data_IF_785998055423
#
_entry.id   IF_785998055423
#
_cell.length_a   1.000
_cell.length_b   1.000
_cell.length_c   1.000
_cell.angle_alpha   90.00
_cell.angle_beta   90.00
_cell.angle_gamma   90.00
#
_symmetry.space_group_name_H-M   'P 1'
#
loop_
_entity.id
_entity.type
_entity.pdbx_description
1 polymer ?
#
# COMPACT_ATOMS: atom_id res chain seq x y z
N UNK A 1 -44.15 69.48 -5.62
CA UNK A 1 -44.89 68.67 -6.22
C UNK A 1 -44.09 67.50 -7.78
N UNK A 2 -43.96 66.15 -7.18
CA UNK A 2 -43.35 65.51 -8.57
C UNK A 2 -42.00 65.14 -8.06
N UNK A 3 -42.18 64.16 -6.94
CA UNK A 3 -41.14 62.65 -7.22
C UNK A 3 -40.83 62.43 -8.55
N UNK A 4 -39.58 61.91 -8.68
CA UNK A 4 -39.01 60.84 -9.27
C UNK A 4 -38.04 60.43 -9.72
N UNK A 5 -37.87 59.03 -8.72
CA UNK A 5 -37.64 57.67 -8.99
C UNK A 5 -36.04 57.61 -9.13
N UNK A 6 -35.40 56.89 -7.84
CA UNK A 6 -33.90 56.57 -7.72
C UNK A 6 -34.50 55.18 -8.13
N UNK A 7 -34.10 54.75 -9.18
CA UNK A 7 -33.58 53.57 -9.69
C UNK A 7 -32.49 53.01 -8.82
N UNK A 8 -32.43 52.17 -7.89
CA UNK A 8 -31.87 51.38 -7.32
C UNK A 8 -31.68 50.04 -8.11
N UNK A 9 -30.58 49.82 -8.77
CA UNK A 9 -30.03 48.58 -9.95
C UNK A 9 -29.33 47.84 -8.33
N UNK A 10 -30.46 47.37 -7.86
CA UNK A 10 -30.02 45.88 -6.92
C UNK A 10 -29.29 44.93 -8.01
N UNK A 11 -28.12 44.90 -8.89
CA UNK A 11 -27.31 43.46 -9.16
C UNK A 11 -27.06 42.94 -8.05
N UNK A 12 -28.04 41.70 -8.38
CA UNK A 12 -27.89 40.14 -7.98
C UNK A 12 -26.67 39.97 -8.05
N UNK A 13 -25.54 40.01 -7.19
CA UNK A 13 -24.62 39.19 -7.37
C UNK A 13 -24.57 37.81 -6.96
N UNK A 14 -24.90 36.86 -7.90
CA UNK A 14 -24.95 35.48 -7.73
C UNK A 14 -23.84 35.23 -7.33
N UNK A 15 -23.19 35.51 -6.18
CA UNK A 15 -22.01 34.45 -6.39
C UNK A 15 -22.09 33.16 -6.14
N UNK A 16 -21.52 32.40 -7.17
CA UNK A 16 -21.52 31.15 -7.50
C UNK A 16 -20.79 30.63 -6.41
N UNK A 17 -20.76 29.92 -5.46
CA UNK A 17 -20.45 29.05 -4.34
C UNK A 17 -20.03 27.89 -5.64
N UNK A 18 -18.38 27.76 -5.86
CA UNK A 18 -17.70 26.81 -6.83
C UNK A 18 -16.98 26.15 -5.59
N UNK A 19 -17.99 25.34 -4.97
CA UNK A 19 -17.01 24.42 -4.25
C UNK A 19 -15.89 23.57 -4.91
N UNK A 20 -14.72 24.43 -4.87
CA UNK A 20 -13.65 23.21 -5.41
C UNK A 20 -13.50 21.75 -4.87
N UNK A 21 -14.01 21.10 -5.57
CA UNK A 21 -13.51 20.00 -5.33
C UNK A 21 -11.89 19.60 -5.02
N UNK A 22 -11.48 19.30 -4.08
CA UNK A 22 -10.53 19.16 -3.85
C UNK A 22 -9.87 18.12 -4.69
N UNK A 23 -9.25 18.15 -5.86
CA UNK A 23 -8.97 16.82 -6.46
C UNK A 23 -7.31 16.92 -6.42
N UNK A 24 -6.93 16.95 -4.88
CA UNK A 24 -5.29 16.70 -4.19
C UNK A 24 -5.26 15.16 -4.74
N UNK A 25 -4.18 14.74 -5.42
CA UNK A 25 -3.82 13.74 -5.69
C UNK A 25 -2.73 12.92 -4.89
N UNK A 26 -2.03 12.04 -4.19
CA UNK A 26 -1.45 12.15 -3.21
C UNK A 26 -0.42 10.52 -3.83
N UNK A 27 0.50 10.32 -3.76
CA UNK A 27 1.56 9.88 -4.62
C UNK A 27 2.50 8.99 -3.62
N UNK A 28 1.53 8.20 -2.26
CA UNK A 28 2.57 7.32 -1.01
C UNK A 28 3.07 5.86 -2.09
N UNK A 29 4.12 5.82 -1.45
CA UNK A 29 5.09 4.77 -1.46
C UNK A 29 4.65 3.71 -0.20
N UNK A 30 5.18 2.46 -0.76
CA UNK A 30 5.39 1.53 0.12
C UNK A 30 6.94 1.12 0.12
N UNK A 31 7.59 0.59 1.05
CA UNK A 31 8.57 0.81 1.54
C UNK A 31 8.88 -0.35 2.22
N UNK A 32 9.62 -1.36 1.62
CA UNK A 32 10.21 -2.55 2.64
C UNK A 32 11.72 -1.82 3.38
N UNK A 33 11.37 -1.72 4.30
CA UNK A 33 12.73 -0.99 5.11
C UNK A 33 14.03 -1.98 5.43
N UNK A 34 13.42 -2.90 5.70
CA UNK A 34 14.30 -4.55 6.75
C UNK A 34 13.45 -5.52 6.00
N UNK A 35 14.27 -6.76 6.25
CA UNK A 35 13.27 -8.05 6.40
C UNK A 35 14.83 -8.94 6.84
N UNK A 36 14.12 -9.58 8.01
CA UNK A 36 15.12 -10.50 8.69
C UNK A 36 14.47 -11.72 8.72
N UNK A 37 15.56 -12.89 8.63
CA UNK A 37 15.00 -14.22 8.62
C UNK A 37 15.27 -14.26 10.19
N UNK A 38 14.06 -15.04 11.35
CA UNK A 38 14.04 -15.44 12.40
C UNK A 38 14.25 -16.95 12.64
N UNK A 39 13.42 -18.02 11.57
CA UNK A 39 13.74 -19.59 11.12
C UNK A 39 13.83 -19.47 10.23
N UNK A 40 15.16 -20.24 9.64
CA UNK A 40 15.23 -20.71 8.48
C UNK A 40 14.57 -21.66 8.35
N UNK A 41 13.49 -21.63 6.86
CA UNK A 41 13.01 -23.20 6.38
C UNK A 41 13.86 -24.28 6.14
N UNK A 42 13.21 -25.03 4.97
CA UNK A 42 13.95 -26.03 4.59
C UNK A 42 15.19 -25.69 4.55
N UNK A 43 16.23 -27.13 4.40
CA UNK A 43 17.32 -27.21 3.91
C UNK A 43 18.02 -26.84 2.51
N UNK A 44 16.89 -26.59 1.79
CA UNK A 44 17.40 -25.48 0.04
C UNK A 44 16.66 -24.47 0.35
N UNK A 45 17.96 -23.10 -0.26
CA UNK A 45 17.62 -21.72 -0.05
C UNK A 45 16.29 -21.48 -0.56
N UNK A 46 15.35 -20.78 0.21
CA UNK A 46 13.95 -20.33 0.09
C UNK A 46 14.33 -19.41 -1.44
N UNK A 47 14.27 -19.20 -2.62
CA UNK A 47 14.09 -17.98 -3.18
C UNK A 47 12.92 -17.40 -2.86
N UNK A 48 12.92 -16.11 -2.63
CA UNK A 48 11.94 -14.87 -1.41
C UNK A 48 11.54 -14.60 -2.81
N UNK A 49 10.78 -13.53 -3.25
CA UNK A 49 10.11 -12.74 -3.28
C UNK A 49 8.14 -12.27 -2.94
N UNK A 50 7.84 -11.04 -3.53
CA UNK A 50 6.83 -10.40 -2.86
C UNK A 50 6.01 -10.29 -3.84
N UNK A 51 5.13 -10.57 -3.98
CA UNK A 51 3.68 -10.28 -4.84
C UNK A 51 2.65 -9.39 -4.03
N UNK A 52 2.65 -8.76 -4.62
CA UNK A 52 1.65 -7.47 -4.63
C UNK A 52 0.44 -7.06 -5.38
N UNK A 53 -1.16 -7.59 -4.65
CA UNK A 53 -2.17 -7.58 -5.11
C UNK A 53 -2.86 -5.83 -5.06
N UNK A 54 -3.02 -5.24 -6.53
CA UNK A 54 -3.34 -3.84 -6.27
C UNK A 54 -4.89 -4.04 -6.34
N UNK A 55 -5.62 -3.59 -5.83
CA UNK A 55 -7.29 -3.37 -5.88
C UNK A 55 -7.61 -1.87 -5.88
N UNK A 56 -8.46 -1.96 -6.56
CA UNK A 56 -8.86 -0.26 -6.56
C UNK A 56 -10.88 -0.41 -7.30
N UNK A 57 -11.55 0.39 -6.65
CA UNK A 57 -12.66 0.18 -7.12
C UNK A 57 -13.09 0.00 -8.70
N UNK A 58 -13.87 -0.82 -9.27
CA UNK A 58 -14.10 -0.36 -10.57
C UNK A 58 -13.11 -0.68 -11.81
N UNK A 59 -11.76 -1.25 -10.75
CA UNK A 59 -10.48 -1.40 -12.05
C UNK A 59 -10.24 -3.42 -11.66
N UNK A 60 -9.75 -3.89 -12.98
CA UNK A 60 -8.88 -4.83 -12.82
C UNK A 60 -7.91 -4.92 -11.39
N UNK A 61 -7.58 -6.05 -11.46
CA UNK A 61 -6.54 -6.27 -9.91
C UNK A 61 -5.45 -6.06 -10.68
N UNK A 62 -4.70 -5.53 -10.20
CA UNK A 62 -2.83 -5.54 -10.62
C UNK A 62 -1.83 -6.40 -10.26
N UNK A 63 -1.48 -7.05 -10.54
CA UNK A 63 -0.39 -8.10 -9.89
C UNK A 63 1.13 -7.63 -10.03
N UNK A 64 2.23 -7.18 -8.91
CA UNK A 64 3.37 -6.70 -9.06
C UNK A 64 3.89 -7.81 -8.47
N UNK A 65 5.38 -8.06 -8.80
CA UNK A 65 5.98 -9.33 -8.43
C UNK A 65 7.41 -8.47 -8.34
N UNK A 66 7.71 -8.67 -6.72
CA UNK A 66 9.82 -7.82 -6.65
C UNK A 66 10.14 -8.78 -6.18
N UNK A 67 11.48 -8.82 -6.28
CA UNK A 67 11.90 -8.58 -8.08
C UNK A 67 11.36 -9.62 -9.36
N UNK A 68 11.44 -8.72 -9.95
CA UNK A 68 10.70 -9.16 -11.47
C UNK A 68 11.58 -10.68 -11.67
N UNK A 69 10.63 -11.70 -12.04
CA UNK A 69 11.72 -13.02 -12.71
C UNK A 69 12.53 -12.24 -13.59
N UNK A 70 13.24 -13.53 -13.83
CA UNK A 70 14.09 -14.33 -12.70
C UNK A 70 14.88 -14.11 -11.66
N UNK A 71 14.53 -12.73 -11.62
CA UNK A 71 15.58 -12.70 -10.14
C UNK A 71 14.41 -12.82 -8.85
N UNK A 72 15.37 -13.30 -8.16
CA UNK A 72 14.93 -13.61 -6.64
C UNK A 72 15.40 -12.84 -5.49
N UNK A 73 15.23 -12.98 -4.05
CA UNK A 73 15.80 -12.47 -3.06
C UNK A 73 16.95 -13.44 -2.57
N UNK A 74 17.97 -13.84 -2.71
CA UNK A 74 18.23 -14.92 -1.99
C UNK A 74 18.14 -14.71 -0.33
N UNK A 75 18.39 -16.16 0.33
CA UNK A 75 17.67 -16.16 2.22
C UNK A 75 19.58 -15.06 2.65
N UNK A 76 20.38 -16.11 2.05
CA UNK A 76 21.84 -15.29 2.60
C UNK A 76 22.29 -13.88 2.96
N UNK A 77 21.30 -12.78 1.52
CA UNK A 77 21.63 -11.88 1.71
C UNK A 77 20.61 -10.83 1.92
N UNK A 78 19.27 -11.24 2.04
CA UNK A 78 17.85 -10.79 2.84
C UNK A 78 17.97 -9.56 3.69
N UNK A 79 19.02 -10.55 4.96
CA UNK A 79 19.43 -9.71 6.16
C UNK A 79 20.18 -8.03 6.01
N UNK A 80 20.85 -7.94 4.54
CA UNK A 80 21.74 -6.56 3.98
C UNK A 80 20.52 -6.18 2.78
N UNK A 81 19.48 -6.46 2.77
CA UNK A 81 18.51 -5.73 1.75
C UNK A 81 18.39 -4.58 2.30
N UNK A 82 18.80 -3.51 1.37
CA UNK A 82 18.72 -1.62 1.56
C UNK A 82 16.86 -1.69 1.73
N UNK A 83 16.58 -0.43 1.96
CA UNK A 83 15.02 -0.13 1.77
C UNK A 83 14.92 -0.07 0.24
N UNK A 84 13.83 -0.57 -0.26
CA UNK A 84 13.59 -1.09 -1.26
C UNK A 84 12.29 -0.63 -1.67
N UNK A 85 11.49 -0.09 -2.96
CA UNK A 85 10.34 0.68 -3.16
C UNK A 85 9.44 -0.42 -3.69
N UNK A 86 8.36 -1.21 -3.19
CA UNK A 86 7.73 -2.25 -3.38
C UNK A 86 6.55 -1.60 -4.09
N UNK A 87 6.14 -0.66 -3.73
CA UNK A 87 4.76 0.30 -4.90
C UNK A 87 4.52 1.32 -4.45
N UNK A 88 4.36 2.28 -5.53
CA UNK A 88 3.94 3.83 -5.84
C UNK A 88 3.20 4.11 -6.95
N UNK A 89 1.91 4.04 -6.96
CA UNK A 89 0.94 4.67 -7.78
C UNK A 89 0.47 5.72 -6.74
N UNK A 90 -0.42 6.78 -7.64
CA UNK A 90 -0.92 8.20 -7.45
C UNK A 90 -2.78 7.37 -6.62
N UNK A 91 -3.31 8.27 -5.59
CA UNK A 91 -4.64 7.92 -4.96
C UNK A 91 -5.77 9.42 -5.27
N UNK A 92 -6.22 9.04 -5.87
CA UNK A 92 -7.14 10.37 -5.97
C UNK A 92 -7.91 10.68 -5.02
N UNK A 93 -8.62 11.99 -4.97
CA UNK A 93 -9.30 12.29 -3.36
C UNK A 93 -10.35 11.43 -3.31
N UNK A 94 -10.63 10.28 -2.30
CA UNK A 94 -11.66 9.80 -2.05
C UNK A 94 -11.94 8.94 -2.55
N UNK A 95 -10.66 8.38 -3.08
CA UNK A 95 -9.83 7.17 -3.71
C UNK A 95 -9.39 6.05 -2.57
N UNK A 96 -10.04 5.22 -2.27
CA UNK A 96 -9.02 3.57 -1.81
C UNK A 96 -8.64 3.02 -2.75
N UNK A 97 -7.56 2.38 -1.82
CA UNK A 97 -6.34 1.46 -2.73
C UNK A 97 -6.24 0.19 -1.83
N UNK A 98 -6.27 -0.49 -2.01
CA UNK A 98 -6.08 -2.31 -1.64
C UNK A 98 -4.92 -2.49 -1.95
N UNK A 99 -3.94 -2.79 -1.15
CA UNK A 99 -2.47 -3.64 -1.03
C UNK A 99 -2.96 -4.89 -0.54
N UNK A 100 -2.36 -6.04 -1.41
CA UNK A 100 -2.77 -7.15 -0.83
C UNK A 100 -0.54 -7.88 -0.67
N UNK A 101 -0.22 -7.74 -0.26
CA UNK A 101 1.33 -7.94 0.07
C UNK A 101 1.65 -9.26 0.36
N UNK A 102 2.15 -9.94 -0.10
CA UNK A 102 2.33 -11.25 -0.06
C UNK A 102 3.77 -11.66 -0.51
N UNK A 103 4.33 -12.32 1.25
CA UNK A 103 6.12 -12.81 0.75
C UNK A 103 5.91 -14.35 0.56
N UNK A 104 6.61 -14.49 -0.85
CA UNK A 104 6.21 -15.94 -1.42
C UNK A 104 7.40 -16.94 -1.27
N UNK A 105 7.81 -18.40 -1.02
CA UNK A 105 9.13 -18.73 -1.24
C UNK A 105 8.47 -19.50 -2.48
N UNK A 106 9.71 -19.40 -3.69
CA UNK A 106 9.45 -20.05 -4.83
C UNK A 106 10.30 -21.25 -4.79
N UNK A 107 10.64 -22.62 -4.62
CA UNK A 107 11.35 -23.35 -5.13
C UNK A 107 11.59 -23.61 -6.79
N UNK A 108 12.62 -23.63 -6.93
CA UNK A 108 13.76 -24.00 -8.17
C UNK A 108 12.84 -24.69 -9.11
N UNK A 109 11.86 -24.30 -10.33
CA UNK A 109 11.48 -25.06 -11.10
C UNK A 109 11.91 -26.48 -11.70
N UNK A 110 11.56 -27.56 -11.61
CA UNK A 110 10.15 -27.83 -11.87
C UNK A 110 9.62 -28.27 -10.51
N UNK A 111 9.82 -27.96 -9.26
CA UNK A 111 9.76 -29.19 -7.81
C UNK A 111 8.58 -28.21 -7.26
N UNK A 112 7.81 -27.47 -7.50
CA UNK A 112 7.08 -27.15 -6.32
C UNK A 112 6.00 -25.80 -7.18
N UNK A 113 4.65 -25.55 -6.85
CA UNK A 113 4.01 -24.47 -6.69
C UNK A 113 4.21 -23.49 -5.63
N UNK A 114 4.33 -22.10 -6.07
CA UNK A 114 4.88 -21.13 -5.43
C UNK A 114 4.60 -21.04 -3.52
N UNK A 115 4.97 -20.96 -3.00
CA UNK A 115 4.67 -20.76 -1.49
C UNK A 115 4.15 -19.82 -0.25
N UNK A 116 3.22 -19.55 -0.31
CA UNK A 116 2.89 -17.96 0.64
C UNK A 116 3.18 -18.23 1.80
N UNK A 117 4.30 -17.51 2.75
CA UNK A 117 4.84 -17.13 4.16
C UNK A 117 4.12 -16.51 4.65
N UNK A 118 3.61 -15.69 4.01
CA UNK A 118 2.44 -14.88 5.05
C UNK A 118 2.18 -13.34 4.39
N UNK A 119 0.78 -12.62 4.29
CA UNK A 119 0.41 -11.42 3.72
C UNK A 119 0.08 -10.66 4.66
N UNK A 120 -0.05 -9.33 4.63
CA UNK A 120 0.02 -7.90 5.05
C UNK A 120 -1.30 -7.70 4.19
N UNK A 121 -2.40 -7.57 4.53
CA UNK A 121 -3.37 -5.95 3.82
C UNK A 121 -3.26 -4.29 4.04
N UNK A 122 -3.21 -3.78 3.43
CA UNK A 122 -2.91 -1.89 3.70
C UNK A 122 -4.07 -1.67 2.92
N UNK A 123 -4.83 -0.88 3.46
CA UNK A 123 -6.24 0.07 3.10
C UNK A 123 -4.82 0.95 3.80
N UNK A 124 -5.41 1.86 1.73
CA UNK A 124 -4.85 3.64 2.05
C UNK A 124 -6.07 4.31 0.84
N UNK A 125 -6.53 5.02 1.87
CA UNK A 125 -7.87 6.15 1.92
C UNK A 125 -6.99 7.80 1.55
N UNK A 126 -6.97 8.26 0.26
CA UNK A 126 -7.28 10.01 0.47
C UNK A 126 -8.49 10.52 0.32
N UNK A 127 -8.33 10.90 1.96
CA UNK A 127 -9.30 11.76 2.34
C UNK A 127 -9.26 13.60 2.15
N UNK A 128 -10.16 14.06 1.52
CA UNK A 128 -9.69 15.57 1.25
C UNK A 128 -8.38 15.84 1.22
N UNK A 129 -7.23 15.09 0.49
CA UNK A 129 -5.61 15.22 0.53
C UNK A 129 -4.71 14.82 1.78
N UNK A 130 -5.69 14.03 2.66
CA UNK A 130 -5.29 13.40 3.89
C UNK A 130 -5.24 12.28 3.58
N UNK A 131 -3.79 11.31 3.59
CA UNK A 131 -3.53 9.99 3.18
C UNK A 131 -4.15 9.24 4.68
N UNK A 132 -4.80 8.50 4.68
CA UNK A 132 -5.27 7.09 5.87
C UNK A 132 -4.21 6.08 5.52
N UNK A 133 -3.74 5.66 6.48
CA UNK A 133 -3.56 4.07 6.32
C UNK A 133 -3.78 2.76 7.34
N UNK A 134 -4.46 1.88 6.81
CA UNK A 134 -4.79 0.71 7.79
C UNK A 134 -4.18 -0.11 7.37
N UNK A 135 -4.07 -1.19 8.53
CA UNK A 135 -3.31 -2.51 8.24
C UNK A 135 -3.54 -3.60 8.73
N UNK A 136 -3.71 -4.71 8.10
CA UNK A 136 -4.03 -6.05 9.09
C UNK A 136 -3.12 -7.23 8.86
N UNK A 137 -3.06 -8.42 9.31
CA UNK A 137 -2.77 -9.03 8.37
C UNK A 137 -3.65 -10.38 8.81
N UNK A 138 -3.90 -10.80 7.25
CA UNK A 138 -4.99 -11.83 6.94
C UNK A 138 -5.34 -12.96 7.90
N UNK A 139 -6.18 -13.51 8.13
CA UNK A 139 -6.37 -14.54 8.87
C UNK A 139 -6.12 -14.42 10.50
N UNK A 140 -5.20 -13.42 11.00
CA UNK A 140 -4.92 -13.44 12.66
C UNK A 140 -6.09 -12.53 13.01
N UNK A 141 -6.56 -12.69 14.61
CA UNK A 141 -7.79 -12.32 15.00
C UNK A 141 -7.29 -10.99 15.58
N UNK A 142 -6.34 -10.38 15.11
CA UNK A 142 -5.64 -9.20 15.48
C UNK A 142 -6.89 -8.01 14.35
N UNK A 143 -7.13 -7.46 15.19
CA UNK A 143 -7.70 -6.14 14.38
C UNK A 143 -7.03 -5.18 13.76
N UNK A 144 -7.62 -4.79 12.29
CA UNK A 144 -6.43 -3.82 11.77
C UNK A 144 -6.45 -2.30 12.49
N UNK A 145 -5.21 -2.16 12.49
CA UNK A 145 -4.92 -0.92 13.54
C UNK A 145 -4.67 0.45 12.37
N UNK A 146 -4.72 1.36 12.67
CA UNK A 146 -4.67 2.66 11.94
C UNK A 146 -2.98 2.91 12.33
N UNK A 147 -2.22 3.54 11.70
CA UNK A 147 -1.10 4.22 11.23
C UNK A 147 -0.57 5.56 11.02
N UNK A 148 0.52 5.81 11.53
CA UNK A 148 1.02 7.27 11.12
C UNK A 148 1.83 6.88 9.70
N UNK A 149 1.26 8.02 8.93
CA UNK A 149 2.34 7.64 7.43
C UNK A 149 4.15 8.26 7.65
N UNK A 150 4.72 7.57 6.96
CA UNK A 150 6.29 7.40 7.59
C UNK A 150 6.62 6.96 9.32
N UNK A 151 5.94 6.20 9.10
CA UNK A 151 6.26 5.31 10.54
C UNK A 151 6.33 4.05 10.06
N UNK A 152 7.49 3.32 10.68
CA UNK A 152 7.59 2.00 10.28
C UNK A 152 7.41 0.76 11.06
N UNK A 153 6.45 -0.10 10.26
CA UNK A 153 5.71 -1.06 11.02
C UNK A 153 6.45 -2.62 11.11
N UNK A 154 6.15 -3.19 11.83
CA UNK A 154 7.03 -4.74 12.15
C UNK A 154 5.97 -5.50 12.31
N UNK A 155 6.06 -6.74 11.42
CA UNK A 155 5.08 -7.59 10.98
C UNK A 155 5.77 -8.86 10.91
N UNK A 156 5.23 -10.12 11.51
CA UNK A 156 6.03 -11.35 11.80
C UNK A 156 4.99 -12.71 10.84
N UNK A 157 5.67 -12.45 10.20
CA UNK A 157 5.21 -13.84 9.11
C UNK A 157 5.76 -14.99 9.13
N UNK A 158 5.04 -16.05 9.20
CA UNK A 158 5.27 -17.28 8.91
C UNK A 158 4.44 -18.44 8.44
N UNK A 159 5.38 -19.17 8.10
CA UNK A 159 4.81 -20.52 7.48
C UNK A 159 5.25 -22.04 8.21
N UNK A 160 4.94 -23.26 7.54
CA UNK A 160 5.22 -24.38 8.33
C UNK A 160 6.80 -24.63 7.64
N UNK A 161 7.44 -23.65 6.73
CA UNK A 161 8.79 -23.40 5.93
C UNK A 161 9.71 -21.95 6.44
N UNK A 162 8.94 -21.59 7.30
CA UNK A 162 10.02 -20.19 8.00
C UNK A 162 9.57 -19.23 8.72
N UNK A 163 9.80 -18.19 9.35
CA UNK A 163 9.37 -17.10 10.01
C UNK A 163 10.54 -16.19 9.30
N UNK A 164 9.75 -14.62 8.94
CA UNK A 164 10.62 -13.36 8.94
C UNK A 164 9.89 -12.48 9.66
N UNK A 165 10.65 -11.38 10.13
CA UNK A 165 10.51 -10.39 10.22
C UNK A 165 10.50 -9.02 9.01
N UNK A 166 9.30 -8.37 9.11
CA UNK A 166 9.25 -7.37 7.72
C UNK A 166 9.15 -6.14 8.43
N UNK A 167 9.77 -5.10 8.12
CA UNK A 167 9.44 -3.57 8.39
C UNK A 167 9.18 -2.52 7.37
N UNK A 168 7.99 -2.67 7.41
CA UNK A 168 7.25 -1.82 6.32
C UNK A 168 6.73 -0.48 6.66
N UNK A 169 6.76 0.26 5.31
CA UNK A 169 6.30 2.08 5.50
C UNK A 169 5.63 2.61 4.65
N UNK A 170 5.09 3.35 4.91
CA UNK A 170 4.18 4.60 3.39
C UNK A 170 5.00 5.49 3.92
N UNK A 171 5.54 6.00 2.72
CA UNK A 171 6.05 7.49 2.92
C UNK A 171 5.20 8.46 1.87
N UNK A 172 5.32 9.33 1.78
CA UNK A 172 4.52 10.66 0.88
C UNK A 172 5.99 11.10 -0.48
#
# INVERSE_FOLDING_TARGET
MKWLRWCVLVVFCFSSMAFAVNDQELSPKLILNQIKMIKKGEWLGDDLYFDISVLRAKQPMKYIRIPEFPLHLPPSKINTLKSTPLWSEPIKNEEKVILIVSLMDQDSKPLNPDDIIGSIRIELKNEKGILHSQWSVPNQKSAPATWDINTTQKFLLSNTHGQYELYLSIVM
#
